data_IF_231046109332
#
_entry.id   IF_231046109332
#
_cell.length_a   1.000
_cell.length_b   1.000
_cell.length_c   1.000
_cell.angle_alpha   90.00
_cell.angle_beta   90.00
_cell.angle_gamma   90.00
#
_symmetry.space_group_name_H-M   'P 1'
#
loop_
_entity.id
_entity.type
_entity.pdbx_description
1 polymer ?
#
# COMPACT_ATOMS: atom_id res chain seq x y z
N UNK A 1 7.66 -24.92 3.41
CA UNK A 1 7.14 -24.65 5.24
C UNK A 1 7.44 -23.44 5.65
N UNK A 2 8.84 -23.14 5.43
CA UNK A 2 9.11 -21.79 6.13
C UNK A 2 8.88 -20.53 5.45
N UNK A 3 8.45 -20.71 4.27
CA UNK A 3 8.57 -18.98 3.62
C UNK A 3 6.91 -18.42 4.12
N UNK A 4 5.55 -19.65 4.21
CA UNK A 4 4.54 -19.83 4.94
C UNK A 4 4.95 -18.55 6.22
N UNK A 5 5.46 -19.73 6.94
CA UNK A 5 5.91 -19.08 8.42
C UNK A 5 5.60 -17.44 8.78
N UNK A 6 7.15 -17.12 7.26
CA UNK A 6 7.77 -15.65 7.36
C UNK A 6 6.15 -14.92 7.24
N UNK A 7 5.23 -14.95 6.34
CA UNK A 7 4.19 -14.29 6.20
C UNK A 7 3.40 -14.11 7.17
N UNK A 8 3.49 -15.60 8.21
CA UNK A 8 2.64 -15.69 9.17
C UNK A 8 2.90 -14.16 10.15
N UNK A 9 4.26 -14.55 10.78
CA UNK A 9 5.21 -13.56 11.21
C UNK A 9 4.91 -12.21 10.72
N UNK A 10 4.84 -11.92 9.63
CA UNK A 10 4.67 -10.36 9.05
C UNK A 10 2.96 -9.79 9.17
N UNK A 11 2.44 -10.72 8.69
CA UNK A 11 0.87 -10.37 9.58
C UNK A 11 0.40 -9.88 10.36
N UNK A 12 1.12 -10.86 11.32
CA UNK A 12 0.99 -10.64 13.27
C UNK A 12 1.64 -9.42 13.55
N UNK A 13 2.71 -8.92 12.94
CA UNK A 13 3.45 -7.59 12.97
C UNK A 13 2.21 -6.44 12.73
N UNK A 14 1.62 -6.65 11.25
CA UNK A 14 0.71 -5.98 11.16
C UNK A 14 -0.60 -5.87 11.91
N UNK A 15 -0.77 -6.93 12.23
CA UNK A 15 -1.83 -6.57 13.35
C UNK A 15 -1.27 -6.24 14.80
N UNK A 16 -0.34 -6.26 15.15
CA UNK A 16 0.16 -5.53 16.37
C UNK A 16 0.33 -3.86 16.29
N UNK A 17 0.67 -3.57 14.41
CA UNK A 17 0.84 -2.10 14.33
C UNK A 17 -0.68 -1.46 13.86
N UNK A 18 -1.61 -2.32 13.33
CA UNK A 18 -2.95 -1.45 13.63
C UNK A 18 -4.05 -1.78 14.84
N UNK A 19 -3.51 -2.22 15.73
CA UNK A 19 -3.94 -1.94 17.40
C UNK A 19 -5.39 -2.12 17.27
N UNK A 20 -6.02 -3.52 16.81
CA UNK A 20 -7.03 -3.51 16.61
C UNK A 20 -8.33 -3.00 17.80
N UNK A 21 -8.94 -1.70 18.22
CA UNK A 21 -9.27 -1.39 19.13
C UNK A 21 -10.65 -2.28 19.01
N UNK A 22 -11.16 -3.30 20.36
CA UNK A 22 -12.44 -4.19 20.00
C UNK A 22 -13.57 -3.54 20.76
N UNK A 23 -13.33 -2.39 21.36
CA UNK A 23 -14.40 -1.36 21.46
C UNK A 23 -15.68 -0.70 20.02
N UNK A 24 -14.32 -0.72 19.18
CA UNK A 24 -15.11 -0.17 17.60
C UNK A 24 -16.11 -1.00 16.73
N UNK A 25 -16.39 -0.62 15.60
CA UNK A 25 -17.47 -1.19 14.64
C UNK A 25 -16.51 -2.15 14.23
N UNK A 26 -17.35 -3.09 14.88
CA UNK A 26 -16.39 -4.48 13.48
C UNK A 26 -16.25 -4.86 12.24
N UNK A 27 -17.26 -3.66 11.36
CA UNK A 27 -17.72 -3.56 10.00
C UNK A 27 -16.25 -3.11 9.44
N UNK A 28 -15.44 -1.76 10.08
CA UNK A 28 -14.59 -1.26 9.55
C UNK A 28 -13.19 -2.55 9.76
N UNK A 29 -12.95 -3.19 10.30
CA UNK A 29 -11.79 -4.51 10.08
C UNK A 29 -12.23 -5.17 9.07
N UNK A 30 -13.19 -6.28 8.88
CA UNK A 30 -13.78 -6.80 7.69
C UNK A 30 -12.98 -5.93 6.35
N UNK A 31 -13.73 -4.32 6.29
CA UNK A 31 -13.57 -3.83 4.90
C UNK A 31 -11.73 -3.95 4.55
N UNK A 32 -11.42 -3.22 6.34
CA UNK A 32 -9.92 -3.29 6.08
C UNK A 32 -8.65 -4.52 5.51
N UNK A 33 -9.26 -5.65 5.71
CA UNK A 33 -8.61 -7.09 5.60
C UNK A 33 -9.42 -7.15 4.20
N UNK A 34 -10.22 -6.60 3.64
CA UNK A 34 -10.77 -7.03 2.47
C UNK A 34 -10.25 -6.23 1.24
N UNK A 35 -10.17 -5.09 1.62
CA UNK A 35 -8.62 -3.98 0.94
C UNK A 35 -7.92 -4.88 1.04
N UNK A 36 -7.06 -5.00 1.71
CA UNK A 36 -5.83 -5.57 1.39
C UNK A 36 -5.48 -6.83 0.67
N UNK A 37 -6.36 -7.78 0.32
CA UNK A 37 -6.58 -8.82 -0.63
C UNK A 37 -7.09 -8.30 -1.83
N UNK A 38 -7.60 -7.04 -2.03
CA UNK A 38 -8.24 -6.48 -3.59
C UNK A 38 -6.91 -5.95 -3.56
N UNK A 39 -6.31 -5.15 -3.16
CA UNK A 39 -4.97 -4.34 -3.15
C UNK A 39 -3.68 -5.82 -3.61
N UNK A 40 -3.29 -6.58 -2.84
CA UNK A 40 -2.64 -7.56 -3.29
C UNK A 40 -2.70 -8.12 -4.80
N UNK A 41 -4.25 -8.83 -4.87
CA UNK A 41 -4.57 -8.58 -6.29
C UNK A 41 -4.33 -7.86 -7.45
N UNK A 42 -4.20 -6.69 -6.98
CA UNK A 42 -4.22 -5.26 -7.85
C UNK A 42 -2.86 -5.25 -8.53
N UNK A 43 -1.87 -5.23 -7.37
CA UNK A 43 -0.65 -5.82 -7.81
C UNK A 43 -0.10 -6.18 -8.76
N UNK A 44 -0.43 -8.01 -8.39
CA UNK A 44 0.21 -9.29 -8.85
C UNK A 44 -0.53 -8.48 -9.95
N UNK A 45 -1.91 -8.55 -10.31
CA UNK A 45 -2.24 -8.26 -12.07
C UNK A 45 -1.84 -7.27 -12.95
N UNK A 46 -1.20 -6.23 -11.85
CA UNK A 46 -0.77 -4.87 -12.98
C UNK A 46 0.81 -5.12 -12.96
N UNK A 47 1.26 -6.13 -12.09
CA UNK A 47 2.71 -6.32 -12.65
C UNK A 47 2.62 -7.10 -13.78
N UNK A 48 1.54 -8.07 -14.06
CA UNK A 48 1.67 -9.20 -15.49
C UNK A 48 1.20 -8.04 -16.39
N UNK A 49 0.65 -7.14 -16.11
CA UNK A 49 -0.15 -6.51 -17.11
C UNK A 49 1.26 -5.05 -17.60
N UNK A 50 2.27 -5.11 -16.57
CA UNK A 50 3.24 -4.11 -16.83
C UNK A 50 4.36 -4.44 -18.13
N UNK A 51 4.10 -5.55 -18.64
CA UNK A 51 5.29 -6.47 -19.33
C UNK A 51 4.18 -6.48 -20.54
N UNK A 52 3.12 -6.63 -21.08
CA UNK A 52 2.33 -6.93 -22.13
C UNK A 52 1.42 -5.79 -22.47
N UNK A 53 1.44 -4.35 -22.34
CA UNK A 53 0.39 -3.14 -22.49
C UNK A 53 1.31 -1.88 -22.15
N UNK A 54 0.54 -0.66 -23.10
CA UNK A 54 0.82 0.64 -22.72
C UNK A 54 0.26 1.05 -21.58
N UNK A 55 1.75 1.74 -21.06
CA UNK A 55 1.16 1.90 -19.61
C UNK A 55 0.26 2.99 -18.95
N UNK A 56 -0.14 3.74 -19.98
CA UNK A 56 -1.46 4.55 -19.76
C UNK A 56 -3.08 3.76 -19.82
N UNK A 57 -2.99 2.91 -20.02
CA UNK A 57 -4.06 2.16 -20.26
C UNK A 57 -3.92 1.42 -18.69
N UNK A 58 -3.03 0.70 -17.97
CA UNK A 58 -3.03 0.39 -16.43
C UNK A 58 -3.23 1.17 -15.61
N UNK A 59 -3.26 2.72 -15.87
CA UNK A 59 -3.68 3.38 -14.93
C UNK A 59 -4.89 4.06 -14.96
N UNK A 60 -5.36 4.31 -15.92
CA UNK A 60 -6.44 5.02 -16.70
C UNK A 60 -7.44 3.90 -16.59
N UNK A 61 -7.32 2.60 -17.05
CA UNK A 61 -8.75 1.11 -16.97
C UNK A 61 -9.53 1.47 -15.45
N UNK A 62 -8.11 1.40 -14.35
CA UNK A 62 -8.77 1.09 -12.91
C UNK A 62 -9.51 2.35 -12.32
N UNK A 63 -8.55 3.80 -12.85
CA UNK A 63 -8.87 4.66 -11.95
C UNK A 63 -10.68 5.18 -12.86
N UNK A 64 -11.02 4.73 -14.26
CA UNK A 64 -12.88 4.72 -14.84
C UNK A 64 -13.08 3.67 -13.83
N UNK A 65 -12.95 2.71 -14.02
CA UNK A 65 -13.63 1.25 -13.47
C UNK A 65 -13.90 1.65 -11.85
N UNK A 66 -13.01 2.17 -11.01
CA UNK A 66 -13.30 3.17 -9.52
C UNK A 66 -14.36 3.98 -10.00
N UNK A 67 -14.14 4.68 -10.37
CA UNK A 67 -15.19 5.70 -10.27
C UNK A 67 -16.80 5.41 -11.16
N UNK A 68 -16.81 4.51 -11.52
CA UNK A 68 -17.80 3.86 -12.01
C UNK A 68 -18.55 2.41 -10.70
N UNK A 69 -17.86 2.38 -9.89
CA UNK A 69 -17.92 1.37 -8.41
C UNK A 69 -18.44 2.46 -7.47
N UNK A 70 -17.68 3.35 -7.68
CA UNK A 70 -18.12 4.46 -6.43
C UNK A 70 -19.40 5.53 -6.71
N UNK A 71 -19.46 5.93 -8.13
CA UNK A 71 -20.49 6.59 -8.31
C UNK A 71 -21.93 6.51 -7.73
N UNK A 72 -22.30 5.27 -7.37
CA UNK A 72 -23.68 5.10 -7.17
C UNK A 72 -23.29 5.38 -5.74
N UNK A 73 -22.43 5.18 -4.93
CA UNK A 73 -22.45 5.65 -3.36
C UNK A 73 -22.26 7.08 -3.47
N UNK A 74 -21.94 7.97 -4.10
CA UNK A 74 -22.08 9.52 -3.77
C UNK A 74 -23.69 9.85 -2.89
N UNK A 75 -24.29 9.58 -3.57
CA UNK A 75 -25.77 10.01 -2.93
C UNK A 75 -26.28 9.72 -1.36
N UNK A 76 -25.69 8.67 -1.14
CA UNK A 76 -25.30 8.05 0.30
C UNK A 76 -24.97 8.35 1.44
N UNK A 77 -23.61 8.49 0.85
CA UNK A 77 -22.42 9.02 1.69
C UNK A 77 -21.49 10.80 1.03
N UNK A 78 -22.19 11.25 0.34
CA UNK A 78 -21.29 12.48 0.18
C UNK A 78 -21.41 13.64 0.68
N UNK A 79 -20.19 14.06 1.13
CA UNK A 79 -19.96 15.10 1.95
C UNK A 79 -19.15 16.16 0.89
N UNK A 80 -19.70 17.59 0.84
CA UNK A 80 -19.19 18.38 -0.29
C UNK A 80 -17.84 18.53 0.52
N UNK A 81 -16.80 18.97 -0.38
CA UNK A 81 -15.57 19.55 -0.23
C UNK A 81 -15.51 21.28 0.09
N UNK A 82 -14.79 21.64 1.04
CA UNK A 82 -15.32 22.64 1.52
C UNK A 82 -14.04 23.62 0.43
N UNK A 83 -14.38 25.08 -0.07
CA UNK A 83 -13.76 25.58 -1.23
C UNK A 83 -12.19 25.97 -0.49
N UNK A 84 -12.03 26.03 0.77
CA UNK A 84 -10.33 26.43 0.89
C UNK A 84 -9.95 24.67 0.52
N UNK A 85 -10.53 23.64 1.05
CA UNK A 85 -9.54 22.78 0.69
C UNK A 85 -9.61 22.10 -0.69
N UNK A 86 -10.15 22.60 -1.82
CA UNK A 86 -9.79 21.98 -3.26
C UNK A 86 -8.41 22.43 -3.81
N UNK A 87 -7.52 23.20 -3.11
CA UNK A 87 -6.22 23.33 -3.29
C UNK A 87 -5.14 22.12 -3.31
N UNK A 88 -5.90 21.63 -1.73
CA UNK A 88 -5.34 20.31 -1.03
C UNK A 88 -5.68 19.16 -1.78
N UNK A 89 -7.16 19.24 -2.20
CA UNK A 89 -7.41 17.73 -3.13
C UNK A 89 -6.81 17.99 -4.45
N UNK A 90 -6.47 19.10 -5.03
CA UNK A 90 -6.14 19.18 -6.85
C UNK A 90 -4.60 18.48 -6.07
N UNK A 91 -3.80 19.22 -5.03
CA UNK A 91 -2.15 18.67 -4.73
C UNK A 91 -2.13 17.26 -4.58
N UNK A 92 -3.40 16.57 -3.98
CA UNK A 92 -3.13 15.45 -3.63
C UNK A 92 -3.27 14.57 -4.93
N UNK A 93 -4.36 14.87 -5.57
CA UNK A 93 -4.39 14.00 -6.77
C UNK A 93 -3.54 14.31 -8.01
N UNK A 94 -2.46 15.19 -8.17
CA UNK A 94 -1.90 15.30 -8.87
C UNK A 94 -0.65 14.85 -8.30
N UNK A 95 0.06 14.78 -7.54
CA UNK A 95 1.19 14.04 -6.57
C UNK A 95 0.99 12.64 -6.54
N UNK A 96 -0.34 11.94 -6.52
CA UNK A 96 -0.63 10.58 -6.55
C UNK A 96 -0.86 10.23 -7.69
N UNK A 97 -1.21 11.01 -8.43
CA UNK A 97 -1.14 10.45 -10.67
C UNK A 97 0.50 10.32 -10.75
N UNK A 98 1.11 11.25 -10.35
CA UNK A 98 2.77 11.14 -10.80
C UNK A 98 3.37 10.11 -10.23
N UNK A 99 3.11 9.96 -8.73
CA UNK A 99 3.58 8.70 -8.19
C UNK A 99 3.49 7.48 -8.50
N UNK A 100 1.77 7.19 -8.39
CA UNK A 100 1.46 5.78 -9.27
C UNK A 100 1.92 5.68 -10.70
N UNK A 101 2.26 6.89 -11.83
CA UNK A 101 2.66 6.52 -12.88
C UNK A 101 4.09 6.35 -12.52
N UNK A 102 4.77 6.76 -11.75
CA UNK A 102 6.56 6.16 -11.28
C UNK A 102 6.53 4.93 -10.93
N UNK A 103 5.67 4.56 -9.80
CA UNK A 103 5.54 3.12 -9.73
C UNK A 103 5.72 1.78 -10.78
N UNK A 104 4.37 2.31 -11.53
CA UNK A 104 3.73 1.51 -12.60
C UNK A 104 5.07 1.48 -13.84
N UNK A 105 6.00 2.09 -14.06
CA UNK A 105 7.16 2.37 -14.39
C UNK A 105 8.35 1.65 -14.38
N UNK A 106 8.25 1.91 -12.88
CA UNK A 106 9.28 1.04 -12.37
C UNK A 106 9.35 -0.54 -12.21
N UNK A 107 7.95 -1.20 -12.31
CA UNK A 107 7.53 -2.82 -12.54
C UNK A 107 7.54 -2.85 -14.33
N UNK A 108 7.63 -1.81 -14.97
CA UNK A 108 8.49 -1.93 -16.37
C UNK A 108 9.93 -2.01 -16.74
N UNK A 109 10.22 -1.00 -15.51
CA UNK A 109 12.02 -1.51 -16.22
C UNK A 109 12.83 -2.09 -15.05
N UNK A 110 12.28 -2.07 -14.05
CA UNK A 110 13.33 -2.55 -12.75
C UNK A 110 12.63 -4.35 -12.60
N UNK A 111 13.70 -4.72 -12.20
CA UNK A 111 13.76 -6.36 -11.46
C UNK A 111 12.55 -6.20 -10.26
N UNK A 112 12.07 -7.50 -10.04
CA UNK A 112 11.00 -7.09 -8.92
C UNK A 112 11.46 -7.25 -7.45
N UNK A 113 13.07 -7.41 -7.34
CA UNK A 113 13.85 -7.49 -6.02
C UNK A 113 14.11 -6.30 -6.00
N UNK A 114 14.20 -4.83 -6.76
CA UNK A 114 14.36 -3.63 -6.83
C UNK A 114 13.44 -3.00 -6.27
N UNK A 115 12.52 -3.63 -5.91
CA UNK A 115 11.35 -2.54 -5.66
C UNK A 115 10.80 -2.84 -4.35
N UNK A 116 10.88 -4.28 -3.72
CA UNK A 116 10.27 -4.39 -2.76
C UNK A 116 11.30 -3.39 -1.35
N UNK A 117 12.16 -3.07 -1.68
CA UNK A 117 13.09 -2.23 -0.79
C UNK A 117 12.31 -0.75 -0.30
N UNK A 118 11.70 -0.27 -1.77
CA UNK A 118 10.89 0.77 -2.04
C UNK A 118 9.86 1.08 -0.74
N UNK A 119 8.82 0.18 -0.58
CA UNK A 119 7.88 -0.12 0.08
C UNK A 119 7.93 0.00 1.83
N UNK A 120 9.40 -0.05 1.86
CA UNK A 120 9.56 -0.15 3.51
C UNK A 120 10.25 1.45 3.65
N UNK A 121 10.50 2.10 2.89
CA UNK A 121 10.84 3.82 2.88
C UNK A 121 9.77 4.40 2.85
N UNK A 122 8.20 4.04 2.25
CA UNK A 122 6.87 4.67 2.67
C UNK A 122 6.61 4.69 4.30
N UNK A 123 7.32 3.19 5.48
CA UNK A 123 7.43 3.94 6.61
C UNK A 123 7.89 4.92 7.54
N UNK A 124 8.72 5.06 6.63
CA UNK A 124 10.13 6.24 7.03
C UNK A 124 9.54 7.58 6.54
N UNK A 125 8.77 7.43 5.80
CA UNK A 125 8.06 8.97 5.15
C UNK A 125 7.01 8.84 5.56
N UNK A 126 6.20 8.19 6.03
CA UNK A 126 4.73 7.87 6.67
C UNK A 126 5.07 9.01 7.84
N UNK A 127 6.21 8.16 8.81
CA UNK A 127 6.78 9.06 10.16
C UNK A 127 7.18 9.84 10.45
N UNK A 128 7.81 11.00 8.73
CA UNK A 128 8.76 12.05 8.72
C UNK A 128 7.76 12.87 8.90
N UNK A 129 6.59 12.61 7.81
CA UNK A 129 5.55 13.50 7.18
C UNK A 129 4.31 13.76 8.38
N UNK A 130 4.29 12.78 9.20
CA UNK A 130 3.50 12.24 10.52
C UNK A 130 4.03 13.33 11.60
N UNK A 131 5.39 13.85 11.72
CA UNK A 131 5.80 14.42 12.88
C UNK A 131 5.76 15.92 12.03
N UNK A 132 5.91 16.30 10.84
CA UNK A 132 5.87 17.29 10.39
C UNK A 132 4.63 18.41 10.43
N UNK A 133 3.72 17.12 10.14
CA UNK A 133 2.12 18.14 10.24
C UNK A 133 1.85 17.83 11.53
N UNK A 134 1.59 16.78 11.97
CA UNK A 134 1.05 16.14 13.19
C UNK A 134 1.83 16.50 14.55
N UNK A 135 2.71 16.75 14.16
CA UNK A 135 3.64 16.17 15.71
C UNK A 135 3.56 14.89 16.21
N UNK A 136 3.12 14.18 15.42
CA UNK A 136 2.86 12.79 16.12
C UNK A 136 3.89 12.09 15.79
N UNK A 137 4.48 11.41 17.06
CA UNK A 137 5.55 10.20 16.91
C UNK A 137 4.95 8.89 16.90
N UNK A 138 5.26 8.16 16.23
CA UNK A 138 5.14 6.71 16.42
C UNK A 138 5.60 5.93 18.01
N UNK A 139 4.69 5.63 18.15
CA UNK A 139 4.69 4.96 20.09
C UNK A 139 5.96 3.26 20.04
N UNK A 140 6.43 3.16 21.06
CA UNK A 140 6.92 1.94 21.37
C UNK A 140 6.40 0.65 20.41
N UNK A 141 4.79 0.36 20.33
CA UNK A 141 4.20 -0.55 19.91
C UNK A 141 4.14 -0.54 18.41
N UNK A 142 3.68 0.56 17.78
CA UNK A 142 3.93 0.78 16.56
C UNK A 142 5.67 0.48 15.93
N UNK A 143 6.29 0.91 16.71
CA UNK A 143 7.59 0.55 16.11
C UNK A 143 8.09 -0.92 16.48
N UNK A 144 7.55 -2.01 17.18
CA UNK A 144 7.73 -3.00 17.51
C UNK A 144 7.29 -3.66 16.11
N UNK A 145 5.56 -3.40 15.97
CA UNK A 145 5.35 -3.46 14.60
C UNK A 145 5.92 -3.34 13.23
N UNK A 146 6.19 -2.29 13.14
CA UNK A 146 7.69 -1.73 12.17
C UNK A 146 8.18 -3.24 12.11
N UNK A 147 9.21 -3.04 13.05
CA UNK A 147 10.24 -4.37 13.28
C UNK A 147 9.96 -5.76 12.46
N UNK A 148 8.71 -5.97 13.32
CA UNK A 148 8.49 -7.32 12.73
C UNK A 148 8.01 -7.76 11.60
N UNK A 149 7.67 -6.49 10.96
CA UNK A 149 7.01 -6.18 9.63
C UNK A 149 8.03 -6.54 8.50
N UNK A 150 8.99 -5.40 8.53
CA UNK A 150 10.30 -5.33 7.97
C UNK A 150 11.16 -6.20 7.83
N UNK A 151 11.27 -6.78 9.03
CA UNK A 151 12.16 -8.10 9.17
C UNK A 151 11.75 -9.02 8.37
N UNK A 152 10.31 -9.44 8.87
CA UNK A 152 9.68 -10.76 8.20
C UNK A 152 9.85 -10.36 6.46
N UNK A 153 9.73 -9.36 5.75
CA UNK A 153 9.86 -9.15 4.49
C UNK A 153 11.25 -8.86 4.13
N UNK A 154 12.47 -8.67 5.30
CA UNK A 154 13.73 -8.69 4.37
C UNK A 154 13.89 -10.20 4.45
N UNK A 155 13.36 -11.01 5.35
CA UNK A 155 13.91 -12.72 5.25
C UNK A 155 13.53 -13.36 4.23
N UNK A 156 12.33 -12.59 3.29
CA UNK A 156 11.13 -13.05 2.65
C UNK A 156 12.54 -12.90 1.41
N UNK A 157 13.16 -11.81 1.19
CA UNK A 157 13.78 -11.74 -0.15
C UNK A 157 14.76 -11.97 -0.14
N UNK A 158 15.45 -11.46 1.00
CA UNK A 158 17.07 -11.80 1.38
C UNK A 158 17.21 -13.92 0.57
N UNK A 159 16.06 -14.65 1.33
CA UNK A 159 16.15 -15.58 0.82
C UNK A 159 15.61 -16.14 -0.69
N UNK A 160 14.68 -15.48 -0.97
CA UNK A 160 14.44 -15.44 -2.41
C UNK A 160 15.54 -15.22 -3.84
N UNK A 161 16.08 -14.04 -2.98
CA UNK A 161 17.92 -13.87 -3.82
C UNK A 161 18.83 -15.06 -3.56
N UNK A 162 19.01 -15.19 -2.65
CA UNK A 162 19.79 -16.68 -2.24
C UNK A 162 19.42 -17.63 -2.99
N UNK A 163 17.99 -18.40 -3.38
CA UNK A 163 17.59 -18.92 -4.08
C UNK A 163 17.76 -19.19 -5.76
N UNK A 164 17.88 -17.82 -5.92
CA UNK A 164 17.77 -17.38 -7.12
C UNK A 164 19.20 -17.54 -7.97
N UNK A 165 20.18 -16.91 -6.91
CA UNK A 165 21.90 -17.51 -7.29
C UNK A 165 22.42 -18.66 -7.20
N UNK A 166 21.66 -19.36 -6.99
CA UNK A 166 22.02 -21.10 -6.88
C UNK A 166 21.84 -21.37 -7.87
N UNK A 167 21.10 -20.63 -8.66
CA UNK A 167 20.32 -21.49 -10.42
C UNK A 167 20.75 -20.99 -11.61
#
# INVERSE_FOLDING_TARGET
MHRWGAVVVGFLGAVILLRPVFSGESFGYIIAFSSGICVGFFYITSRKLAHEGAPFSTIVYPAYIGLIILSPLIPFKWTAPRPQDVWLIIGFVILTSIAQTMVLSAFRFGQASLIAPFHYMHIVGATFFGYLFFSEFPDLITWIGVTVVVGSGLYIEVRENKIQAEK
#
